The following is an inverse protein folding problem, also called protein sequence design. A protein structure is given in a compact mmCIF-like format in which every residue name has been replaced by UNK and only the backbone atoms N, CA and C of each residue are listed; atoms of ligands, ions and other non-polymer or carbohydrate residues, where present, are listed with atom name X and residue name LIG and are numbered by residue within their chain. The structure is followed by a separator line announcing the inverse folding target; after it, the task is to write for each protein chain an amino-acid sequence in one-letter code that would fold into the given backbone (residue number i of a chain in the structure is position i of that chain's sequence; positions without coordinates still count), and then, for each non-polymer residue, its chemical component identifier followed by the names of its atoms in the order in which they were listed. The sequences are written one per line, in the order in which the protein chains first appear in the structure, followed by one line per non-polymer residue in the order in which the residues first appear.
data_IF_549720132781
#
_entry.id   IF_549720132781
#
_cell.length_a   1.000
_cell.length_b   1.000
_cell.length_c   1.000
_cell.angle_alpha   90.00
_cell.angle_beta   90.00
_cell.angle_gamma   90.00
#
_symmetry.space_group_name_H-M   'P 1'
#
loop_
_entity.id
_entity.type
_entity.pdbx_description
1 polymer ?
#
# COMPACT_ATOMS: atom_id res chain seq x y z
N UNK A 1 -24.70 -19.86 12.58
CA UNK A 1 -23.97 -19.21 13.88
C UNK A 1 -24.73 -17.80 13.70
N UNK A 2 -25.91 -17.42 14.22
CA UNK A 2 -26.65 -15.94 14.32
C UNK A 2 -26.10 -15.70 16.08
N UNK A 3 -25.93 -14.17 15.54
CA UNK A 3 -25.06 -13.94 16.95
C UNK A 3 -23.52 -13.06 17.27
N UNK A 4 -22.91 -12.70 16.35
CA UNK A 4 -21.74 -11.50 16.25
C UNK A 4 -22.22 -10.55 16.23
N UNK A 5 -21.75 -9.63 17.12
CA UNK A 5 -22.02 -8.11 16.98
C UNK A 5 -21.65 -7.34 15.89
N UNK A 6 -20.00 -7.55 15.27
CA UNK A 6 -19.80 -7.36 14.46
C UNK A 6 -20.36 -7.31 12.94
N UNK A 7 -20.87 -9.01 13.02
CA UNK A 7 -21.52 -9.31 11.63
C UNK A 7 -23.06 -8.51 11.55
N UNK A 8 -23.46 -8.07 12.26
CA UNK A 8 -25.12 -7.58 12.08
C UNK A 8 -24.79 -6.22 12.08
N UNK A 9 -24.15 -5.43 12.15
CA UNK A 9 -23.81 -4.18 11.71
C UNK A 9 -23.77 -3.47 10.46
N UNK A 10 -23.02 -5.00 10.22
CA UNK A 10 -22.24 -5.03 8.56
C UNK A 10 -23.96 -5.37 7.49
N UNK A 11 -24.50 -6.25 8.32
CA UNK A 11 -25.85 -6.80 7.95
C UNK A 11 -26.88 -5.77 7.62
N UNK A 12 -27.02 -5.18 8.89
CA UNK A 12 -28.19 -3.72 8.53
C UNK A 12 -27.39 -2.45 7.62
N UNK A 13 -26.36 -2.43 7.37
CA UNK A 13 -25.74 -1.58 6.45
C UNK A 13 -26.51 -2.10 4.67
N UNK A 14 -25.89 -3.03 4.86
CA UNK A 14 -26.58 -3.83 3.09
C UNK A 14 -27.51 -3.84 3.25
N UNK A 15 -28.33 -3.82 4.21
CA UNK A 15 -30.00 -3.77 4.09
C UNK A 15 -30.52 -2.59 3.71
N UNK A 16 -29.94 -1.70 4.35
CA UNK A 16 -30.46 -0.11 3.67
C UNK A 16 -30.02 0.00 2.58
N UNK A 17 -28.70 -0.07 1.93
CA UNK A 17 -28.78 -0.02 0.37
C UNK A 17 -29.58 -1.09 -0.58
N UNK A 18 -30.75 -1.36 -0.20
CA UNK A 18 -31.58 -2.15 -0.95
C UNK A 18 -30.52 -3.46 -1.41
N UNK A 19 -29.54 -4.19 -0.88
CA UNK A 19 -29.08 -5.55 -1.58
C UNK A 19 -29.38 -6.78 -0.37
N UNK A 20 -29.70 -7.52 -1.01
CA UNK A 20 -30.72 -8.76 -0.49
C UNK A 20 -29.36 -9.71 0.23
N UNK A 21 -28.96 -9.88 0.77
CA UNK A 21 -28.03 -10.92 1.58
C UNK A 21 -28.74 -12.38 0.98
N UNK A 22 -28.07 -12.96 0.16
CA UNK A 22 -28.97 -14.33 -0.31
C UNK A 22 -28.33 -15.45 1.15
N UNK A 23 -29.17 -15.62 2.13
CA UNK A 23 -29.16 -16.57 2.94
C UNK A 23 -29.42 -18.23 2.62
N UNK A 24 -29.80 -18.24 1.73
CA UNK A 24 -29.76 -19.53 0.90
C UNK A 24 -28.84 -20.19 0.29
N UNK A 25 -28.62 -21.52 0.70
CA UNK A 25 -27.15 -22.30 0.77
C UNK A 25 -26.88 -21.81 -1.12
N UNK A 26 -25.64 -21.21 -1.19
CA UNK A 26 -24.91 -21.32 -2.37
C UNK A 26 -25.00 -22.93 -3.03
N UNK A 27 -25.63 -23.02 -3.83
CA UNK A 27 -25.40 -24.33 -4.75
C UNK A 27 -23.72 -24.77 -4.67
N UNK A 28 -23.61 -26.16 -4.80
CA UNK A 28 -22.55 -26.59 -4.30
C UNK A 28 -21.10 -26.13 -5.91
N UNK A 29 -21.97 -25.85 -6.86
CA UNK A 29 -21.34 -25.54 -7.89
C UNK A 29 -20.86 -24.04 -7.82
N UNK A 30 -21.71 -23.13 -6.99
CA UNK A 30 -21.49 -21.61 -6.93
C UNK A 30 -20.06 -21.88 -6.12
N UNK A 31 -20.03 -22.55 -4.76
CA UNK A 31 -19.03 -22.10 -3.40
C UNK A 31 -18.03 -23.30 -3.71
N UNK A 32 -18.32 -24.32 -5.24
CA UNK A 32 -16.89 -24.78 -6.03
C UNK A 32 -15.86 -23.90 -6.90
N UNK A 33 -17.26 -22.94 -7.15
CA UNK A 33 -16.32 -21.41 -8.23
C UNK A 33 -15.63 -20.83 -7.52
N UNK A 34 -15.93 -20.19 -6.32
CA UNK A 34 -15.43 -19.45 -4.99
C UNK A 34 -14.04 -20.31 -4.72
N UNK A 35 -14.59 -21.12 -4.39
CA UNK A 35 -13.06 -21.81 -3.58
C UNK A 35 -12.14 -22.07 -5.09
N UNK A 36 -12.37 -22.15 -6.40
CA UNK A 36 -11.14 -22.17 -7.33
C UNK A 36 -10.90 -20.84 -7.48
N UNK A 37 -11.27 -20.69 -7.79
CA UNK A 37 -11.43 -18.54 -7.43
C UNK A 37 -10.17 -18.39 -6.58
N UNK A 38 -10.71 -18.89 -5.11
CA UNK A 38 -9.62 -18.58 -4.20
C UNK A 38 -8.17 -18.87 -4.28
N UNK A 39 -8.57 -20.54 -4.71
CA UNK A 39 -6.81 -21.21 -5.01
C UNK A 39 -6.07 -20.65 -6.33
N UNK A 40 -6.68 -20.20 -7.73
CA UNK A 40 -5.80 -19.16 -8.30
C UNK A 40 -5.61 -18.58 -7.95
N UNK A 41 -6.26 -17.46 -7.28
CA UNK A 41 -5.82 -16.09 -6.30
C UNK A 41 -4.55 -16.50 -5.26
N UNK A 42 -4.84 -17.62 -4.37
CA UNK A 42 -3.53 -18.18 -4.15
C UNK A 42 -2.04 -18.70 -4.82
N UNK A 43 -2.37 -19.23 -5.94
CA UNK A 43 -1.21 -19.19 -6.89
C UNK A 43 -0.62 -18.61 -7.44
N UNK A 44 -1.65 -17.34 -7.62
CA UNK A 44 -1.12 -16.03 -8.68
C UNK A 44 -0.06 -15.42 -7.73
N UNK A 45 -0.65 -15.69 -5.87
CA UNK A 45 0.20 -14.74 -5.42
C UNK A 45 1.34 -15.52 -4.57
N UNK A 46 1.11 -16.89 -4.84
CA UNK A 46 2.85 -17.93 -4.96
C UNK A 46 3.61 -17.78 -5.93
N UNK A 47 3.62 -18.01 -7.00
CA UNK A 47 4.04 -17.30 -8.65
C UNK A 47 4.59 -15.95 -8.20
N UNK A 48 4.05 -14.63 -8.00
CA UNK A 48 4.35 -13.26 -8.00
C UNK A 48 5.68 -13.48 -6.37
N UNK A 49 5.47 -14.18 -5.44
CA UNK A 49 6.52 -14.38 -4.19
C UNK A 49 7.53 -14.93 -4.40
N UNK A 50 7.52 -15.94 -5.47
CA UNK A 50 8.55 -16.45 -6.11
C UNK A 50 9.73 -15.83 -7.09
N UNK A 51 8.93 -15.15 -7.92
CA UNK A 51 9.65 -13.65 -8.87
C UNK A 51 10.30 -12.97 -7.60
N UNK A 52 10.00 -12.89 -6.65
CA UNK A 52 10.54 -11.80 -5.67
C UNK A 52 11.87 -12.14 -5.09
N UNK A 53 12.25 -13.12 -5.01
CA UNK A 53 13.49 -14.12 -4.20
C UNK A 53 14.63 -13.80 -4.97
N UNK A 54 14.53 -12.36 -5.71
CA UNK A 54 16.01 -12.08 -6.35
C UNK A 54 17.44 -11.68 -6.05
N UNK A 55 18.87 -12.08 -5.20
CA UNK A 55 19.05 -11.68 -4.05
C UNK A 55 19.38 -10.34 -3.66
N UNK A 56 19.55 -9.01 -4.21
CA UNK A 56 19.97 -8.29 -3.38
C UNK A 56 19.14 -6.70 -3.65
N UNK A 57 18.31 -6.43 -4.50
CA UNK A 57 17.47 -5.71 -4.24
C UNK A 57 15.90 -6.18 -4.03
N UNK A 58 15.55 -8.14 -3.94
CA UNK A 58 14.65 -8.55 -2.89
C UNK A 58 14.83 -7.99 -1.87
N UNK A 59 16.07 -8.14 -0.75
CA UNK A 59 16.14 -7.80 0.75
C UNK A 59 15.86 -6.87 1.05
N UNK A 60 15.95 -5.76 0.63
CA UNK A 60 15.26 -3.85 1.09
C UNK A 60 13.67 -4.25 0.60
N UNK A 61 13.96 -4.70 -0.62
CA UNK A 61 11.70 -4.67 -0.78
C UNK A 61 11.20 -4.96 -0.23
N UNK A 62 11.59 -6.63 0.47
CA UNK A 62 10.88 -7.42 1.62
C UNK A 62 10.95 -6.86 2.59
N UNK A 63 12.25 -6.07 3.03
CA UNK A 63 11.83 -5.81 4.37
C UNK A 63 11.21 -4.82 4.91
N UNK A 64 10.55 -4.10 3.37
CA UNK A 64 10.10 -2.45 3.47
C UNK A 64 8.50 -3.03 3.25
N UNK A 65 8.45 -4.12 2.59
CA UNK A 65 6.92 -4.93 2.66
C UNK A 65 6.83 -5.63 4.05
N UNK A 66 8.14 -5.98 5.02
CA UNK A 66 7.34 -7.05 6.29
C UNK A 66 7.20 -5.29 7.37
N UNK A 67 7.33 -4.25 6.78
CA UNK A 67 7.18 -3.27 7.76
C UNK A 67 5.95 -2.66 7.69
N UNK A 68 5.61 -2.95 5.84
CA UNK A 68 4.07 -1.82 5.91
C UNK A 68 3.54 -2.47 5.35
N UNK A 69 3.43 -3.84 4.73
CA UNK A 69 2.52 -4.80 3.67
C UNK A 69 2.39 -4.32 2.45
N UNK A 70 2.38 -5.50 1.52
CA UNK A 70 3.07 -5.24 0.00
C UNK A 70 1.08 -4.47 -0.40
N UNK A 71 1.02 -3.06 0.20
CA UNK A 71 0.02 -2.37 -0.13
C UNK A 71 1.05 -0.95 -0.66
N UNK A 72 0.71 0.04 -1.36
CA UNK A 72 0.73 1.20 -1.61
C UNK A 72 0.30 2.35 -0.61
N UNK A 73 1.10 3.25 0.22
CA UNK A 73 0.89 3.93 0.92
C UNK A 73 -0.17 4.66 0.58
N UNK A 74 0.02 5.76 -0.93
CA UNK A 74 -0.77 6.64 -1.30
C UNK A 74 -2.03 5.98 -1.87
N UNK A 75 -2.14 4.75 -2.22
CA UNK A 75 -3.36 4.39 -3.39
C UNK A 75 -3.96 3.16 -2.83
N UNK A 76 -3.28 2.40 -1.82
CA UNK A 76 -3.72 1.49 -1.44
C UNK A 76 -3.62 -0.12 -2.64
N UNK A 77 -3.14 0.15 -3.02
CA UNK A 77 -3.34 -0.68 -4.59
C UNK A 77 -2.67 -1.73 -3.56
N UNK A 78 -2.62 -3.60 -4.15
CA UNK A 78 -2.24 -4.11 -3.57
C UNK A 78 -2.23 -5.07 -4.82
N UNK A 79 -1.58 -4.98 -5.93
CA UNK A 79 -1.36 -5.63 -6.71
C UNK A 79 0.29 -5.58 -6.77
N UNK A 80 1.00 -6.40 -6.70
CA UNK A 80 2.21 -6.91 -5.90
C UNK A 80 3.18 -6.42 -7.40
N UNK A 81 2.81 -7.05 -8.70
CA UNK A 81 3.60 -6.23 -10.00
C UNK A 81 3.33 -4.56 -10.01
N UNK A 82 2.86 -4.05 -9.49
CA UNK A 82 2.64 -2.63 -9.45
C UNK A 82 3.30 -2.24 -8.81
N UNK A 83 3.60 -2.67 -7.43
CA UNK A 83 4.31 -1.94 -6.50
C UNK A 83 5.62 -2.36 -6.15
N UNK A 84 6.82 -1.13 -5.72
CA UNK A 84 7.89 -0.96 -5.56
C UNK A 84 8.40 -0.64 -3.82
N UNK A 85 9.64 -0.74 -3.39
CA UNK A 85 9.63 -0.12 -2.47
C UNK A 85 10.97 0.85 -2.91
N UNK A 86 9.99 2.24 -2.23
CA UNK A 86 10.82 3.58 -2.71
C UNK A 86 11.77 4.17 -1.55
N UNK A 87 12.67 4.57 -2.02
CA UNK A 87 13.76 5.25 -1.01
C UNK A 87 13.07 6.34 -0.55
N UNK A 88 13.00 6.77 0.43
CA UNK A 88 13.02 8.27 0.67
C UNK A 88 13.63 9.01 0.73
N UNK A 89 14.98 8.73 1.04
CA UNK A 89 16.45 9.38 0.71
C UNK A 89 17.00 8.60 -0.32
N UNK A 90 17.14 8.78 -1.86
CA UNK A 90 17.80 7.94 -2.79
C UNK A 90 19.12 7.89 -2.58
N UNK A 91 19.55 6.71 -2.55
CA UNK A 91 20.97 6.24 -2.18
C UNK A 91 22.03 7.22 -3.11
N UNK A 92 21.48 7.45 -4.30
CA UNK A 92 22.50 8.90 -4.46
C UNK A 92 22.33 9.87 -3.92
N UNK A 93 21.77 10.56 -2.90
CA UNK A 93 21.54 11.36 -2.52
C UNK A 93 22.20 10.63 -0.82
N UNK A 94 23.08 9.72 -0.65
CA UNK A 94 23.03 9.38 0.79
C UNK A 94 22.35 8.52 1.46
N UNK A 95 21.52 8.13 0.72
CA UNK A 95 20.62 7.06 1.53
C UNK A 95 20.86 5.50 1.67
N UNK A 96 20.34 4.81 2.32
CA UNK A 96 20.75 3.39 2.83
C UNK A 96 20.40 2.75 2.31
N UNK A 97 20.29 1.33 2.25
CA UNK A 97 19.16 0.11 2.03
C UNK A 97 18.96 -0.46 2.97
N UNK A 98 18.58 0.21 3.96
CA UNK A 98 17.40 0.38 5.08
C UNK A 98 16.10 0.20 5.14
N UNK A 99 15.49 -0.89 6.08
CA UNK A 99 13.79 -0.56 5.65
C UNK A 99 13.15 0.47 6.30
N UNK A 100 14.03 1.23 7.02
CA UNK A 100 13.20 2.11 7.50
C UNK A 100 13.65 3.75 6.70
N UNK A 101 14.45 2.94 5.87
CA UNK A 101 14.57 4.18 4.67
C UNK A 101 13.12 3.93 3.31
N UNK A 102 12.78 3.04 3.39
CA UNK A 102 12.24 2.99 2.44
C UNK A 102 10.30 3.00 2.92
N UNK A 103 9.15 2.95 1.46
CA UNK A 103 8.27 2.80 1.42
C UNK A 103 7.57 2.12 0.37
N UNK A 104 6.41 1.20 0.86
CA UNK A 104 5.82 0.62 -0.88
C UNK A 104 5.26 1.54 -1.04
N UNK A 105 5.61 1.60 -2.59
CA UNK A 105 4.40 2.65 -3.30
C UNK A 105 4.09 2.19 -5.04
N UNK A 106 2.66 2.59 -5.27
CA UNK A 106 3.09 2.33 -6.51
C UNK A 106 3.87 3.18 -7.39
N UNK A 107 4.23 2.32 -8.95
CA UNK A 107 5.33 2.34 -9.55
C UNK A 107 5.33 3.95 -10.40
N UNK A 108 4.26 3.87 -10.41
CA UNK A 108 4.31 5.68 -11.19
C UNK A 108 4.64 6.76 -10.12
N UNK A 109 3.97 6.72 -8.82
CA UNK A 109 3.93 7.30 -7.36
C UNK A 109 5.11 7.28 -6.86
N UNK A 110 6.09 6.56 -6.94
CA UNK A 110 7.42 6.47 -6.71
C UNK A 110 8.37 7.30 -7.90
N UNK A 111 7.71 7.09 -9.33
CA UNK A 111 8.76 7.87 -10.08
C UNK A 111 8.27 9.43 -9.99
N UNK A 112 7.26 9.20 -9.38
CA UNK A 112 7.19 11.17 -9.41
C UNK A 112 7.23 11.51 -7.88
N UNK A 113 7.74 10.93 -6.95
CA UNK A 113 8.15 10.89 -5.47
C UNK A 113 9.54 11.21 -5.92
N UNK A 114 10.46 10.39 -7.17
CA UNK A 114 12.07 10.40 -7.42
C UNK A 114 11.99 11.60 -8.48
N UNK A 115 11.12 12.34 -9.10
CA UNK A 115 10.93 13.58 -9.74
C UNK A 115 10.76 14.62 -9.22
N UNK A 116 10.55 14.48 -7.68
CA UNK A 116 10.12 15.76 -7.03
C UNK A 116 8.60 16.20 -6.76
N UNK A 117 7.51 15.71 -7.69
CA UNK A 117 6.67 16.37 -8.25
C UNK A 117 5.57 15.42 -7.12
N UNK A 118 5.79 14.71 -6.69
CA UNK A 118 5.08 13.99 -5.37
C UNK A 118 5.90 14.01 -4.39
N UNK A 119 5.81 14.55 -2.70
CA UNK A 119 6.83 15.05 -1.46
C UNK A 119 5.26 14.55 -0.35
N UNK A 120 6.09 14.19 0.43
CA UNK A 120 5.34 14.16 1.69
C UNK A 120 6.45 14.69 3.14
N UNK A 121 5.30 15.80 3.36
CA UNK A 121 5.54 16.85 4.91
C UNK A 121 6.45 15.96 5.50
N UNK A 122 7.45 16.03 6.29
CA UNK A 122 7.73 15.48 7.65
C UNK A 122 7.43 15.97 9.00
N UNK A 123 6.77 16.77 9.30
CA UNK A 123 6.53 17.74 10.21
C UNK A 123 4.57 17.04 10.53
N UNK A 124 3.99 16.77 9.13
CA UNK A 124 2.88 16.75 9.10
C UNK A 124 2.21 15.20 8.30
N UNK A 125 3.11 14.71 8.04
CA UNK A 125 2.62 13.44 6.80
C UNK A 125 1.76 13.45 6.19
N UNK A 126 1.76 14.50 5.28
CA UNK A 126 0.39 15.09 4.43
C UNK A 126 1.76 14.56 3.44
N UNK A 127 0.64 14.19 2.24
CA UNK A 127 1.01 14.00 0.96
C UNK A 127 1.03 15.35 0.01
N UNK A 128 1.94 16.27 -0.55
CA UNK A 128 1.60 17.10 -1.47
C UNK A 128 2.51 16.58 -3.19
N UNK A 129 1.23 16.96 -3.82
CA UNK A 129 1.29 17.10 -5.25
C UNK A 129 1.27 18.43 -5.81
N UNK A 130 2.45 18.41 -6.96
CA UNK A 130 2.44 19.74 -7.46
C UNK A 130 1.87 19.58 -8.72
N UNK A 131 1.74 21.44 -8.78
CA UNK A 131 0.37 21.66 -10.47
C UNK A 131 0.79 20.86 -11.28
N UNK A 132 1.82 21.19 -11.60
CA UNK A 132 1.83 20.47 -13.51
C UNK A 132 1.51 18.41 -13.07
N UNK A 133 1.22 17.88 -12.38
CA UNK A 133 0.53 16.92 -11.88
C UNK A 133 -0.75 16.62 -11.56
N UNK A 134 -1.35 17.73 -10.98
CA UNK A 134 -2.72 18.10 -10.31
C UNK A 134 -3.77 17.12 -11.47
N UNK A 135 -3.89 17.33 -12.47
CA UNK A 135 -4.82 16.81 -13.12
C UNK A 135 -4.95 15.24 -13.24
N UNK A 136 -3.57 14.67 -12.87
CA UNK A 136 -3.98 13.26 -13.05
C UNK A 136 -3.81 12.49 -11.63
N UNK A 137 -2.84 13.60 -10.50
CA UNK A 137 -2.74 12.48 -9.51
C UNK A 137 -3.52 13.87 -8.08
N UNK A 138 -3.93 14.76 -8.15
CA UNK A 138 -4.74 15.73 -7.28
C UNK A 138 -5.32 14.93 -5.79
N UNK A 139 -6.08 13.79 -6.60
CA UNK A 139 -7.04 13.11 -5.79
C UNK A 139 -6.05 12.55 -4.61
N UNK A 140 -4.92 12.38 -4.92
CA UNK A 140 -3.89 12.29 -3.47
C UNK A 140 -3.44 13.28 -2.87
N UNK A 141 -3.52 14.58 -2.90
CA UNK A 141 -3.24 15.72 -2.29
C UNK A 141 -4.14 15.80 -1.35
N UNK A 142 -2.87 16.25 -0.15
CA UNK A 142 -3.24 16.29 1.11
C UNK A 142 -3.75 15.00 1.95
N UNK A 143 -3.39 13.67 1.23
CA UNK A 143 -3.60 12.19 2.02
C UNK A 143 -2.37 12.66 3.59
N UNK A 144 -3.11 12.34 4.43
CA UNK A 144 -2.79 12.65 5.82
C UNK A 144 -1.87 10.69 5.60
N UNK A 145 -0.93 10.28 6.20
CA UNK A 145 0.19 9.10 6.40
C UNK A 145 0.51 9.25 7.66
N UNK A 146 0.48 10.03 8.60
CA UNK A 146 0.82 9.88 10.01
C UNK A 146 0.26 8.58 10.60
N UNK A 147 -1.01 7.60 10.27
CA UNK A 147 -1.70 6.75 10.71
C UNK A 147 -0.61 5.35 10.53
N UNK A 148 0.46 5.79 9.59
CA UNK A 148 1.11 4.51 9.19
C UNK A 148 2.25 5.05 9.20
N UNK A 149 3.09 5.86 9.21
CA UNK A 149 4.95 6.53 9.32
C UNK A 149 5.00 7.04 10.69
N UNK A 150 4.30 7.96 11.24
CA UNK A 150 4.47 8.60 12.24
C UNK A 150 4.80 7.40 13.82
N UNK A 151 3.77 6.27 13.66
CA UNK A 151 3.67 5.57 14.92
C UNK A 151 4.61 4.32 14.36
N UNK A 152 5.69 4.49 13.38
CA UNK A 152 6.44 2.91 13.55
C UNK A 152 7.93 3.02 13.96
N UNK A 153 8.43 2.15 14.83
CA UNK A 153 10.00 1.89 15.27
C UNK A 153 10.75 2.89 13.72
N UNK A 154 11.48 3.93 14.09
CA UNK A 154 12.39 4.80 13.31
C UNK A 154 12.15 5.81 12.24
N UNK A 155 10.36 6.05 12.65
CA UNK A 155 9.98 7.48 12.16
C UNK A 155 10.41 8.69 12.16
N UNK A 156 11.18 8.86 12.91
CA UNK A 156 12.34 10.26 13.27
C UNK A 156 13.67 9.98 12.29
N UNK A 157 13.82 8.82 11.80
CA UNK A 157 14.74 8.78 10.86
C UNK A 157 14.00 9.07 9.35
N UNK A 158 13.60 8.61 9.15
CA UNK A 158 12.24 8.55 8.15
C UNK A 158 11.97 10.00 7.69
N UNK A 159 11.37 10.73 8.75
CA UNK A 159 11.34 12.39 8.72
C UNK A 159 12.44 12.75 8.58
N UNK A 160 13.23 12.72 9.37
CA UNK A 160 15.23 13.20 8.91
C UNK A 160 15.62 12.84 7.21
N UNK A 161 15.07 11.96 6.64
CA UNK A 161 15.71 11.73 5.09
C UNK A 161 14.58 11.98 4.28
N UNK A 162 13.55 12.35 4.42
CA UNK A 162 12.35 13.18 3.84
C UNK A 162 12.66 14.59 4.01
N UNK A 163 13.34 15.05 5.31
CA UNK A 163 13.80 16.71 5.24
C UNK A 163 15.33 16.84 4.12
N UNK A 164 16.39 15.56 4.41
CA UNK A 164 17.20 15.85 3.94
C UNK A 164 17.38 15.45 2.32
N UNK A 165 15.83 14.95 1.69
CA UNK A 165 15.56 14.75 0.55
C UNK A 165 15.54 16.28 -0.50
N UNK A 166 14.74 16.61 0.32
CA UNK A 166 14.12 18.00 -0.25
C UNK A 166 13.07 18.23 -1.43
N UNK A 167 12.37 18.95 -1.86
CA UNK A 167 11.42 19.67 -2.90
C UNK A 167 12.94 19.49 -3.95
N UNK A 168 12.95 18.89 -5.16
CA UNK A 168 13.97 19.54 -6.21
C UNK A 168 13.82 20.49 -6.78
#
# INVERSE_FOLDING_TARGET
MIGNPITDVFRSYFQSLAFELTTDSVDAAEKAAAEDEAQEADERQRRQAETWARPRQALFRRQVFERYGAICLVTGCRTILSLEAAHVLPVAKGGTDKAWNGIPLRADIHRLLDAGTISIDPDTWTLNVDEDVLDDYGQYHGLELGYVLADRKGSTLLAEALRARGRI
#
